data_IF_816512746410
#
_entry.id   IF_816512746410
#
_cell.length_a   1.000
_cell.length_b   1.000
_cell.length_c   1.000
_cell.angle_alpha   90.00
_cell.angle_beta   90.00
_cell.angle_gamma   90.00
#
_symmetry.space_group_name_H-M   'P 1'
#
loop_
_entity.id
_entity.type
_entity.pdbx_description
1 polymer ?
#
# COMPACT_ATOMS: atom_id res chain seq x y z
N UNK A 1 -20.31 -16.97 -16.16
CA UNK A 1 -21.23 -15.81 -16.01
C UNK A 1 -22.06 -15.24 -14.59
N UNK A 2 -22.54 -16.54 -13.84
CA UNK A 2 -23.12 -16.02 -12.39
C UNK A 2 -22.16 -15.53 -11.25
N UNK A 3 -21.12 -15.87 -11.63
CA UNK A 3 -20.13 -15.66 -10.44
C UNK A 3 -19.84 -14.01 -10.10
N UNK A 4 -19.88 -13.25 -11.28
CA UNK A 4 -19.62 -12.12 -11.69
C UNK A 4 -20.98 -10.95 -11.49
N UNK A 5 -22.21 -11.89 -11.67
CA UNK A 5 -23.28 -11.04 -11.21
C UNK A 5 -23.48 -10.95 -9.21
N UNK A 6 -23.16 -12.18 -8.77
CA UNK A 6 -22.89 -11.70 -7.51
C UNK A 6 -22.15 -11.15 -6.73
N UNK A 7 -20.81 -11.16 -7.23
CA UNK A 7 -19.71 -10.21 -6.78
C UNK A 7 -20.19 -8.67 -6.97
N UNK A 8 -20.85 -8.53 -8.32
CA UNK A 8 -21.14 -7.03 -8.22
C UNK A 8 -22.51 -6.93 -7.18
N UNK A 9 -23.22 -7.78 -6.82
CA UNK A 9 -24.62 -7.45 -5.89
C UNK A 9 -23.93 -6.89 -4.50
N UNK A 10 -22.88 -8.04 -3.76
CA UNK A 10 -22.11 -7.47 -2.99
C UNK A 10 -21.17 -6.22 -3.02
N UNK A 11 -20.88 -6.31 -3.90
CA UNK A 11 -19.62 -4.46 -4.11
C UNK A 11 -20.79 -3.39 -3.74
N UNK A 12 -22.22 -3.39 -4.66
CA UNK A 12 -22.86 -2.06 -4.46
C UNK A 12 -23.61 -2.39 -2.96
N UNK A 13 -24.04 -3.32 -2.65
CA UNK A 13 -24.54 -3.51 -0.93
C UNK A 13 -23.72 -3.22 0.04
N UNK A 14 -22.48 -3.64 0.30
CA UNK A 14 -21.67 -3.38 1.10
C UNK A 14 -20.58 -1.84 1.39
N UNK A 15 -21.08 -1.74 2.72
CA UNK A 15 -20.25 -0.44 3.11
C UNK A 15 -18.75 -0.59 2.59
N UNK A 16 -18.44 1.20 2.32
CA UNK A 16 -16.83 1.61 1.74
C UNK A 16 -16.01 0.91 2.23
N UNK A 17 -16.20 1.12 3.35
CA UNK A 17 -15.10 0.04 4.37
C UNK A 17 -14.96 -1.49 4.86
N UNK A 18 -15.70 -1.86 3.66
CA UNK A 18 -15.40 -2.83 3.32
C UNK A 18 -14.52 -4.23 2.04
N UNK A 19 -14.48 -2.45 1.44
CA UNK A 19 -13.76 -2.85 0.19
C UNK A 19 -12.41 -1.79 0.25
N UNK A 20 -11.46 -3.19 0.05
CA UNK A 20 -9.91 -2.27 0.38
C UNK A 20 -9.07 -2.29 -0.78
N UNK A 21 -8.24 -1.66 -1.52
CA UNK A 21 -7.20 -2.43 -2.44
C UNK A 21 -6.01 -3.45 -1.47
N UNK A 22 -5.44 -4.19 -2.33
CA UNK A 22 -4.62 -5.07 -1.94
C UNK A 22 -3.23 -4.70 -1.79
N UNK A 23 -2.37 -3.91 -0.88
CA UNK A 23 -0.93 -3.54 -1.04
C UNK A 23 0.09 -4.40 -0.23
N UNK A 24 -0.37 -5.14 0.46
CA UNK A 24 0.23 -6.07 0.77
C UNK A 24 1.21 -6.24 0.00
N UNK A 25 1.33 -7.00 -0.68
CA UNK A 25 2.49 -7.02 -2.18
C UNK A 25 3.66 -6.43 -2.11
N UNK A 26 3.63 -5.12 -1.87
CA UNK A 26 4.61 -4.22 -1.76
C UNK A 26 4.77 -3.77 -0.57
N UNK A 27 4.04 -3.69 0.42
CA UNK A 27 4.44 -3.54 1.80
C UNK A 27 5.82 -4.84 2.51
N UNK A 28 5.12 -5.92 1.90
CA UNK A 28 6.19 -6.82 2.20
C UNK A 28 7.16 -6.82 1.72
N UNK A 29 7.66 -6.42 0.25
CA UNK A 29 8.70 -6.26 -0.21
C UNK A 29 9.22 -4.99 0.05
N UNK A 30 9.01 -4.59 0.75
CA UNK A 30 9.43 -3.34 1.08
C UNK A 30 10.03 -3.58 2.51
N UNK A 31 9.53 -4.34 3.49
CA UNK A 31 9.91 -5.03 4.54
C UNK A 31 11.29 -6.04 4.21
N UNK A 32 10.93 -6.43 3.30
CA UNK A 32 11.88 -7.78 2.90
C UNK A 32 13.03 -7.03 2.56
N UNK A 33 13.26 -5.52 1.42
CA UNK A 33 14.33 -5.07 0.70
C UNK A 33 15.11 -4.30 2.39
N UNK A 34 15.03 -3.90 2.92
CA UNK A 34 14.76 -2.92 4.47
C UNK A 34 15.90 -3.78 5.34
N UNK A 35 15.01 -4.99 5.25
CA UNK A 35 15.38 -6.02 6.40
C UNK A 35 16.66 -6.60 5.89
N UNK A 36 17.14 -6.76 4.54
CA UNK A 36 18.44 -7.31 3.39
C UNK A 36 19.08 -6.38 3.74
N UNK A 37 18.62 -5.18 3.54
CA UNK A 37 19.72 -3.59 3.70
C UNK A 37 20.28 -3.66 5.25
N UNK A 38 19.26 -3.69 6.40
CA UNK A 38 20.08 -3.76 7.52
C UNK A 38 20.82 -5.04 8.30
N UNK A 39 20.48 -6.33 7.46
CA UNK A 39 20.83 -7.43 7.97
C UNK A 39 19.86 -7.89 9.28
N UNK A 40 18.85 -7.50 9.33
CA UNK A 40 17.48 -8.00 10.09
C UNK A 40 16.51 -8.71 10.00
N UNK A 41 15.65 -9.27 10.40
CA UNK A 41 14.63 -10.08 10.17
C UNK A 41 13.54 -8.94 9.70
N UNK A 42 12.57 -9.75 8.96
CA UNK A 42 11.61 -9.22 8.15
C UNK A 42 10.36 -8.56 9.32
N UNK A 43 10.63 -9.52 10.72
CA UNK A 43 9.46 -9.09 11.51
C UNK A 43 9.46 -8.13 12.95
N UNK A 44 11.25 -7.91 12.18
CA UNK A 44 11.46 -6.55 13.33
C UNK A 44 11.57 -5.57 12.63
N UNK A 45 11.37 -5.28 11.46
CA UNK A 45 10.92 -4.09 10.82
C UNK A 45 9.30 -3.62 10.90
N UNK A 46 9.33 -2.47 11.39
CA UNK A 46 7.74 -1.47 12.15
C UNK A 46 7.77 -0.53 11.41
N UNK A 47 6.50 0.38 11.02
CA UNK A 47 5.94 1.59 10.73
C UNK A 47 6.57 2.26 9.17
N UNK A 48 6.77 0.72 8.34
CA UNK A 48 6.81 0.90 7.15
C UNK A 48 5.50 1.15 6.00
N UNK A 49 5.37 2.27 5.35
CA UNK A 49 3.90 2.88 4.46
C UNK A 49 4.38 2.67 3.23
N UNK A 50 2.78 2.01 2.24
CA UNK A 50 3.01 2.15 1.07
C UNK A 50 2.29 3.22 0.56
N UNK A 51 2.12 4.89 0.20
CA UNK A 51 1.19 5.95 0.08
C UNK A 51 0.51 5.46 -1.62
N UNK A 52 -0.28 5.96 -1.71
CA UNK A 52 -0.60 5.96 -3.06
C UNK A 52 -1.29 4.84 -4.14
N UNK A 53 -1.18 5.28 -5.36
CA UNK A 53 -1.79 4.19 -6.24
C UNK A 53 -1.04 2.87 -6.16
N UNK A 54 -2.05 1.80 -6.30
CA UNK A 54 -1.24 0.28 -6.63
C UNK A 54 -0.35 0.05 -8.13
N UNK A 55 0.91 1.15 -8.68
CA UNK A 55 1.28 1.13 -9.97
C UNK A 55 2.88 1.47 -9.77
N UNK A 56 3.54 1.75 -10.98
CA UNK A 56 4.79 2.14 -11.21
C UNK A 56 4.75 3.97 -10.00
N UNK A 57 3.32 4.58 -9.75
CA UNK A 57 3.23 6.01 -8.72
C UNK A 57 3.54 5.72 -7.52
N UNK A 58 3.30 4.43 -6.77
CA UNK A 58 3.33 4.02 -5.40
C UNK A 58 4.22 4.63 -4.98
N UNK A 59 4.56 5.37 -3.50
CA UNK A 59 5.29 5.79 -2.61
C UNK A 59 5.37 5.09 -1.40
N UNK A 60 6.71 4.30 -1.31
CA UNK A 60 7.52 3.46 -0.75
C UNK A 60 8.00 4.67 0.36
N UNK A 61 7.40 4.56 2.02
CA UNK A 61 7.81 5.30 2.97
C UNK A 61 8.85 4.88 3.80
N UNK A 62 9.96 5.45 4.49
CA UNK A 62 10.55 4.68 5.24
C UNK A 62 11.54 5.50 6.83
N UNK A 63 10.60 7.22 5.72
CA UNK A 63 10.70 8.17 7.41
C UNK A 63 10.58 8.01 8.69
N UNK A 64 9.19 6.83 8.84
CA UNK A 64 8.92 7.08 9.75
C UNK A 64 8.88 5.46 10.83
N UNK A 65 10.05 4.63 9.67
CA UNK A 65 10.40 3.31 10.15
C UNK A 65 11.30 3.42 11.17
N UNK A 66 11.41 1.46 11.60
CA UNK A 66 11.60 1.16 12.96
C UNK A 66 11.87 0.01 12.93
N UNK A 67 12.88 -0.38 13.69
CA UNK A 67 13.68 -1.66 14.23
C UNK A 67 13.73 -1.96 15.06
N UNK A 68 12.57 -2.93 15.99
CA UNK A 68 12.86 -2.82 17.04
C UNK A 68 12.48 -1.97 17.65
N UNK A 69 11.34 -1.44 17.69
CA UNK A 69 10.99 0.13 17.82
C UNK A 69 11.42 1.12 18.39
N UNK A 70 13.01 0.81 17.71
CA UNK A 70 13.91 1.76 17.55
C UNK A 70 14.21 2.79 16.35
N UNK A 71 14.05 3.74 16.16
CA UNK A 71 14.22 4.53 15.02
C UNK A 71 15.57 4.47 14.76
N UNK A 72 15.80 4.12 13.21
CA UNK A 72 16.97 4.10 12.49
C UNK A 72 16.69 5.39 11.10
N UNK A 73 18.55 5.40 11.30
CA UNK A 73 18.60 6.33 10.49
C UNK A 73 19.22 6.16 8.80
N UNK A 74 18.74 6.25 8.04
CA UNK A 74 18.78 5.61 6.76
C UNK A 74 19.49 7.12 5.60
N UNK A 75 20.09 6.44 4.61
CA UNK A 75 21.05 7.39 3.74
C UNK A 75 19.67 7.87 2.90
N UNK A 76 19.42 9.25 2.53
CA UNK A 76 18.22 9.17 2.08
C UNK A 76 18.51 9.86 0.40
N UNK A 77 19.91 9.14 0.13
CA UNK A 77 20.14 8.79 -1.23
C UNK A 77 19.80 7.56 -1.80
N UNK A 78 20.24 6.72 -0.27
CA UNK A 78 19.97 5.45 -0.88
C UNK A 78 18.25 5.21 -0.82
N UNK A 79 17.85 5.43 -0.03
CA UNK A 79 16.34 6.19 0.24
C UNK A 79 15.61 6.10 -1.97
N UNK A 80 15.68 7.49 -1.48
CA UNK A 80 15.11 7.66 -3.45
C UNK A 80 16.31 7.34 -4.08
N UNK A 81 17.38 7.02 -4.34
CA UNK A 81 18.01 5.97 -5.72
C UNK A 81 17.95 5.19 -6.16
N UNK A 82 17.59 4.24 -4.63
CA UNK A 82 17.74 2.90 -4.35
C UNK A 82 16.37 2.05 -3.86
N UNK A 83 15.91 2.47 -3.20
CA UNK A 83 14.88 1.49 -1.95
C UNK A 83 13.62 1.97 -3.21
N UNK A 84 13.15 3.26 -3.11
CA UNK A 84 11.69 3.74 -3.98
C UNK A 84 11.80 2.80 -5.14
N UNK A 85 12.75 3.18 -6.24
CA UNK A 85 12.44 2.51 -7.53
C UNK A 85 12.56 0.87 -7.54
N UNK A 86 13.58 0.19 -6.47
CA UNK A 86 13.63 -1.01 -6.56
C UNK A 86 11.92 -1.65 -6.43
N UNK A 87 11.37 -0.97 -4.68
CA UNK A 87 9.78 -1.59 -4.37
C UNK A 87 8.90 -1.50 -5.56
N UNK A 88 9.06 0.03 -6.56
CA UNK A 88 8.24 0.11 -7.57
C UNK A 88 8.23 -0.51 -9.02
N UNK A 89 9.24 -0.82 -9.07
CA UNK A 89 9.80 -1.60 -10.69
C UNK A 89 10.00 -3.16 -10.19
N UNK A 90 9.14 -3.83 -9.13
CA UNK A 90 9.79 -5.06 -8.73
C UNK A 90 8.75 -6.28 -9.37
N UNK A 91 7.67 -5.75 -9.82
CA UNK A 91 6.22 -6.39 -10.12
C UNK A 91 6.81 -6.40 -11.63
N UNK A 92 7.19 -5.88 -12.58
CA UNK A 92 7.65 -5.93 -13.83
C UNK A 92 8.89 -6.85 -13.76
N UNK A 93 10.05 -6.57 -12.61
CA UNK A 93 11.27 -7.09 -12.95
C UNK A 93 11.04 -8.68 -12.74
N UNK A 94 10.24 -9.29 -11.94
CA UNK A 94 9.83 -10.57 -11.68
C UNK A 94 9.05 -11.44 -13.31
N UNK A 95 7.96 -10.42 -13.94
CA UNK A 95 7.46 -10.89 -15.37
C UNK A 95 8.69 -10.80 -16.01
N UNK A 96 9.54 -9.77 -16.00
CA UNK A 96 10.41 -9.85 -16.81
C UNK A 96 11.58 -11.27 -16.98
N UNK A 97 12.23 -11.54 -15.81
CA UNK A 97 12.67 -13.21 -15.60
C UNK A 97 11.67 -13.94 -15.52
N UNK A 98 10.63 -13.90 -15.67
CA UNK A 98 9.94 -15.49 -15.40
C UNK A 98 9.00 -15.65 -16.77
N UNK A 99 8.78 -14.61 -17.45
CA UNK A 99 7.88 -14.53 -18.63
C UNK A 99 6.16 -14.45 -17.88
N UNK A 100 6.25 -14.37 -16.52
CA UNK A 100 4.94 -14.77 -15.81
C UNK A 100 4.51 -13.88 -14.82
N UNK A 101 3.62 -13.43 -13.72
CA UNK A 101 3.37 -12.68 -12.73
C UNK A 101 3.81 -13.90 -11.65
N UNK A 102 4.21 -13.50 -11.20
CA UNK A 102 4.53 -14.02 -9.33
C UNK A 102 3.01 -14.51 -8.59
N UNK A 103 2.86 -15.54 -9.32
CA UNK A 103 1.18 -16.03 -8.86
C UNK A 103 1.26 -16.74 -7.39
N UNK A 104 2.29 -16.96 -6.73
CA UNK A 104 2.45 -17.79 -5.25
C UNK A 104 2.55 -16.48 -4.60
N UNK A 105 3.52 -15.48 -4.10
CA UNK A 105 3.77 -13.91 -3.60
C UNK A 105 2.42 -13.40 -3.42
N UNK A 106 1.72 -13.53 -4.94
CA UNK A 106 0.23 -12.35 -4.73
C UNK A 106 -0.88 -13.59 -3.71
N UNK A 107 -0.60 -14.60 -3.91
CA UNK A 107 -1.63 -15.69 -3.06
C UNK A 107 -0.86 -15.51 -1.45
N UNK A 108 0.30 -15.33 -1.02
CA UNK A 108 0.62 -14.96 0.14
C UNK A 108 0.18 -13.87 0.93
N UNK A 109 0.47 -12.69 -0.38
CA UNK A 109 0.00 -11.35 0.18
C UNK A 109 -1.45 -11.00 0.49
N UNK A 110 -2.51 -11.70 -0.36
CA UNK A 110 -3.67 -11.65 -0.07
C UNK A 110 -3.99 -12.61 0.95
N UNK A 111 -3.77 -13.78 1.23
CA UNK A 111 -3.54 -14.03 2.51
C UNK A 111 -3.57 -13.56 3.66
N UNK A 112 -2.04 -12.41 3.81
CA UNK A 112 -1.53 -12.01 4.84
C UNK A 112 -2.68 -10.75 4.85
N UNK A 113 -3.65 -10.25 3.77
CA UNK A 113 -4.43 -8.86 3.74
C UNK A 113 -5.39 -9.51 4.65
N UNK A 114 -6.03 -10.77 4.58
CA UNK A 114 -7.37 -11.23 4.86
C UNK A 114 -7.02 -11.40 6.44
N UNK A 115 -5.65 -12.54 6.62
CA UNK A 115 -5.54 -12.53 8.16
C UNK A 115 -5.38 -10.85 9.05
N UNK A 116 -4.35 -10.21 8.59
CA UNK A 116 -4.76 -8.88 9.25
C UNK A 116 -6.13 -8.39 9.33
N UNK A 117 -7.08 -8.38 8.41
CA UNK A 117 -7.98 -7.76 8.77
C UNK A 117 -8.91 -8.42 9.44
N UNK A 118 -8.75 -9.47 9.51
CA UNK A 118 -9.66 -10.22 10.64
C UNK A 118 -9.22 -10.56 12.16
N UNK A 119 -8.01 -10.75 12.12
CA UNK A 119 -7.44 -10.87 13.30
C UNK A 119 -6.61 -9.16 14.11
N UNK A 120 -6.13 -8.39 13.02
CA UNK A 120 -5.71 -6.98 13.66
C UNK A 120 -4.25 -7.45 13.17
N UNK A 121 -3.37 -6.20 13.41
CA UNK A 121 -1.92 -5.79 13.43
C UNK A 121 -1.47 -5.04 14.75
N UNK A 122 -0.61 -5.71 15.08
CA UNK A 122 0.33 -4.71 15.85
C UNK A 122 1.56 -3.48 15.36
N UNK A 123 1.17 -3.79 13.87
CA UNK A 123 2.41 -2.83 13.40
C UNK A 123 1.18 -1.77 12.25
N UNK A 124 1.38 -0.90 11.75
CA UNK A 124 1.32 -0.17 10.71
C UNK A 124 0.86 -0.77 9.41
N UNK A 125 -0.38 -0.82 8.86
CA UNK A 125 -0.06 -1.72 7.44
C UNK A 125 -0.44 -0.43 6.45
N UNK A 126 -0.34 -0.92 5.09
CA UNK A 126 -0.83 -0.32 3.91
C UNK A 126 -1.77 -0.99 3.34
N UNK A 127 -3.10 0.34 3.46
CA UNK A 127 -4.08 -0.16 2.70
C UNK A 127 -5.02 0.62 2.02
N UNK A 128 -5.17 0.32 0.44
CA UNK A 128 -6.29 1.12 -0.32
C UNK A 128 -7.08 1.14 -0.04
N UNK A 129 -7.77 2.70 0.55
CA UNK A 129 -8.98 2.54 1.49
C UNK A 129 -9.61 4.01 0.89
N UNK A 130 -10.74 4.03 0.66
CA UNK A 130 -11.29 5.44 0.07
C UNK A 130 -11.01 6.51 0.88
N UNK A 131 -10.56 7.54 0.26
CA UNK A 131 -9.93 8.79 1.28
C UNK A 131 -11.52 10.03 1.50
N UNK A 132 -11.48 10.30 2.45
CA UNK A 132 -12.16 11.58 3.36
C UNK A 132 -11.77 12.63 3.05
N UNK A 133 -10.70 12.86 2.75
CA UNK A 133 -9.69 13.98 2.80
C UNK A 133 -8.26 13.57 3.64
N UNK A 134 -8.07 12.88 3.71
CA UNK A 134 -6.57 12.55 5.35
C UNK A 134 -5.54 12.85 4.18
N UNK A 135 -4.89 13.52 4.83
CA UNK A 135 -3.78 14.21 4.36
C UNK A 135 -3.66 15.02 3.06
N UNK A 136 -4.42 15.66 3.13
CA UNK A 136 -5.11 17.04 2.48
C UNK A 136 -5.40 16.11 0.59
N UNK A 137 -5.05 14.45 0.64
CA UNK A 137 -5.67 13.35 -0.24
C UNK A 137 -7.07 13.99 -0.99
N UNK A 138 -7.18 13.92 -2.11
CA UNK A 138 -8.82 14.12 -2.76
C UNK A 138 -9.69 13.11 -2.29
N UNK A 139 -10.39 13.66 -1.72
CA UNK A 139 -12.13 12.56 -1.64
C UNK A 139 -12.73 11.47 -2.56
N UNK A 140 -13.23 10.27 -1.92
CA UNK A 140 -13.68 9.81 -3.24
C UNK A 140 -12.88 9.16 -4.16
N UNK A 141 -11.30 9.07 -3.73
CA UNK A 141 -10.56 7.73 -4.63
C UNK A 141 -9.76 6.87 -3.72
N UNK A 142 -9.67 5.92 -4.09
CA UNK A 142 -9.45 4.60 -3.58
C UNK A 142 -7.48 4.82 -3.60
N UNK A 143 -6.93 5.18 -2.12
CA UNK A 143 -5.80 5.72 -1.67
C UNK A 143 -5.24 4.91 -0.71
N UNK A 144 -3.60 4.57 -1.00
CA UNK A 144 -3.15 3.55 0.68
C UNK A 144 -2.67 4.58 1.26
N UNK A 145 -3.28 4.13 2.32
CA UNK A 145 -2.82 5.06 3.48
C UNK A 145 -2.03 4.08 4.60
N UNK A 146 -1.66 4.61 5.61
CA UNK A 146 -1.17 3.76 6.45
C UNK A 146 -2.63 3.72 7.73
N UNK A 147 -2.82 2.64 7.88
CA UNK A 147 -3.77 2.19 8.96
C UNK A 147 -3.46 1.63 10.45
N UNK A 148 -3.91 1.26 11.07
CA UNK A 148 -4.30 0.48 12.24
C UNK A 148 -5.50 -0.34 12.09
N UNK A 149 -5.25 -1.45 12.17
CA UNK A 149 -6.15 -2.91 12.31
C UNK A 149 -6.92 -3.35 13.47
N UNK A 150 -7.25 -3.29 13.94
CA UNK A 150 -8.21 -4.28 14.75
C UNK A 150 -9.59 -5.38 15.09
N UNK A 151 -8.99 -6.25 14.39
CA UNK A 151 -9.77 -7.21 13.94
C UNK A 151 -10.56 -6.53 13.48
N UNK A 152 -11.60 -7.06 12.46
CA UNK A 152 -12.70 -6.61 11.50
C UNK A 152 -12.99 -5.15 11.28
N UNK A 153 -11.95 -4.27 11.77
CA UNK A 153 -12.06 -2.69 11.32
C UNK A 153 -10.58 -1.98 11.03
N UNK A 154 -10.67 -1.28 10.58
CA UNK A 154 -9.76 -0.40 10.11
C UNK A 154 -9.84 1.36 10.96
N UNK A 155 -8.36 1.37 11.20
CA UNK A 155 -8.89 3.48 10.90
C UNK A 155 -7.43 3.60 10.31
N UNK A 156 -7.43 5.46 9.47
CA UNK A 156 -6.64 5.72 9.09
C UNK A 156 -5.69 6.18 10.15
N UNK A 157 -4.04 6.04 10.42
CA UNK A 157 -3.30 6.50 11.52
C UNK A 157 -3.28 8.37 10.54
N UNK A 158 -3.92 8.91 10.77
CA UNK A 158 -3.72 10.49 11.10
C UNK A 158 -2.59 11.46 11.41
N UNK A 159 -1.81 11.02 12.01
CA UNK A 159 -0.70 11.62 12.82
C UNK A 159 0.97 11.28 12.14
N UNK A 160 0.70 10.47 11.17
CA UNK A 160 2.03 10.32 10.27
C UNK A 160 2.55 11.67 9.58
N UNK A 161 3.67 11.53 9.98
CA UNK A 161 4.90 12.74 9.64
C UNK A 161 5.49 12.56 8.04
N UNK A 162 4.61 13.06 7.38
CA UNK A 162 5.09 13.00 5.68
C UNK A 162 6.38 13.32 5.36
N UNK A 163 7.42 13.50 5.45
CA UNK A 163 8.96 13.85 5.09
C UNK A 163 8.59 14.50 3.44
N UNK A 164 8.90 15.76 3.61
CA UNK A 164 8.81 16.58 2.31
C UNK A 164 9.63 16.35 1.57
N UNK A 165 10.42 15.22 1.00
CA UNK A 165 11.32 15.14 -0.10
C UNK A 165 10.10 13.83 -1.05
N UNK A 166 9.16 13.17 -0.07
CA UNK A 166 7.90 12.54 -0.96
C UNK A 166 7.02 13.78 -1.10
N UNK A 167 6.80 14.62 -1.29
CA UNK A 167 5.66 15.09 -1.68
C UNK A 167 5.18 15.63 -2.89
N UNK A 168 6.28 15.56 -3.95
CA UNK A 168 6.14 15.60 -5.17
C UNK A 168 5.30 14.51 -5.80
N UNK A 169 6.60 13.50 -5.28
CA UNK A 169 5.50 11.95 -5.55
C UNK A 169 4.47 11.12 -5.15
N UNK A 170 3.97 11.74 -3.96
CA UNK A 170 2.31 12.44 -3.81
C UNK A 170 1.42 12.94 -4.50
N UNK A 171 1.76 13.85 -4.72
CA UNK A 171 1.01 14.56 -5.66
C UNK A 171 0.39 13.89 -6.64
N UNK A 172 1.84 13.24 -7.81
CA UNK A 172 1.79 12.49 -9.18
C UNK A 172 0.69 11.08 -8.64
N UNK A 173 0.91 10.45 -7.56
CA UNK A 173 -0.01 9.18 -7.46
C UNK A 173 -1.02 9.64 -7.25
N UNK A 174 -1.81 10.58 -6.36
CA UNK A 174 -2.92 10.91 -6.05
C UNK A 174 -3.32 11.63 -7.78
N UNK A 175 -2.53 12.24 -8.71
CA UNK A 175 -3.09 13.33 -9.85
C UNK A 175 -3.66 11.80 -10.86
N UNK A 176 -2.49 10.35 -10.07
CA UNK A 176 -3.01 9.25 -11.32
C UNK A 176 -4.20 8.78 -10.92
N UNK A 177 -4.59 8.92 -9.93
CA UNK A 177 -5.87 7.77 -9.66
C UNK A 177 -7.31 9.04 -9.98
N UNK A 178 -6.67 10.02 -9.81
CA UNK A 178 -7.63 11.11 -10.36
C UNK A 178 -8.31 10.92 -11.72
N UNK A 179 -7.00 10.97 -12.45
CA UNK A 179 -7.52 10.74 -14.10
C UNK A 179 -7.97 9.66 -14.31
N UNK A 180 -7.50 8.74 -13.52
CA UNK A 180 -8.18 7.11 -13.57
C UNK A 180 -9.30 7.02 -13.21
N UNK A 181 -9.78 7.58 -12.45
CA UNK A 181 -11.95 7.98 -11.77
C UNK A 181 -12.34 9.04 -12.83
N UNK A 182 -11.41 9.71 -13.28
CA UNK A 182 -12.60 10.67 -14.56
C UNK A 182 -12.59 9.98 -15.74
N UNK A 183 -12.09 8.93 -16.01
CA UNK A 183 -11.60 7.85 -17.19
C UNK A 183 -13.26 7.30 -17.40
N UNK A 184 -13.55 6.90 -15.68
CA UNK A 184 -14.65 5.45 -15.39
C UNK A 184 -15.75 6.46 -15.39
N UNK A 185 -15.56 7.76 -14.73
CA UNK A 185 -16.60 7.91 -14.27
C UNK A 185 -18.08 8.38 -14.84
N UNK A 186 -18.22 8.19 -16.22
CA UNK A 186 -19.38 7.75 -16.45
C UNK A 186 -20.25 6.21 -16.31
N UNK A 187 -19.19 5.03 -15.77
CA UNK A 187 -19.69 4.01 -14.83
C UNK A 187 -20.30 4.17 -13.89
N UNK A 188 -19.90 5.16 -13.04
CA UNK A 188 -19.73 5.58 -11.84
C UNK A 188 -21.66 5.94 -10.90
N UNK A 189 -21.93 5.65 -10.05
CA UNK A 189 -23.19 5.92 -9.75
C UNK A 189 -23.55 7.45 -9.72
#
# INVERSE_FOLDING_TARGET
HNCLVGSEMCIRDSPNTNITSLMKLDHNRAKSILATKLNEKVEDIENIVIWGNHSTTQVPDLFNCKVRSKEINLDHSWIHETFIPRVQKRGGEIIEFRGLSSAASAASAIYDHINVLENGSSDWEALGVLSSGEYNIKSDIMFSFPVVVNGGSYNIKDDVNIHQSLSESLKVTEEELIKEREIIKKYLP
#
